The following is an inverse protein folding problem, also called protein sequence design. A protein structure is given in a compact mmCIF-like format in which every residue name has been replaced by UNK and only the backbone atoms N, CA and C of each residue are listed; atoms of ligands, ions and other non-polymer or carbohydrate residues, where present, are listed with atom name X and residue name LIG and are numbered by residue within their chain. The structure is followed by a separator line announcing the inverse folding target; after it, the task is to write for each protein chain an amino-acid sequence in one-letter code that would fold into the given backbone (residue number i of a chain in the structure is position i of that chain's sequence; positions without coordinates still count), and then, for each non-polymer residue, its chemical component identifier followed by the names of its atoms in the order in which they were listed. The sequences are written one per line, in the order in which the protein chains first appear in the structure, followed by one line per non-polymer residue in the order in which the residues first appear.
data_IF_529879424932
#
_entry.id   IF_529879424932
#
_cell.length_a   1.000
_cell.length_b   1.000
_cell.length_c   1.000
_cell.angle_alpha   90.00
_cell.angle_beta   90.00
_cell.angle_gamma   90.00
#
_symmetry.space_group_name_H-M   'P 1'
#
loop_
_entity.id
_entity.type
_entity.pdbx_description
1 polymer ?
#
# COMPACT_ATOMS: atom_id res chain seq x y z
N UNK A 1 -13.96 21.65 -7.53
CA UNK A 1 -14.69 22.25 -6.23
C UNK A 1 -15.00 21.79 -5.22
N UNK A 2 -14.19 21.46 -4.12
CA UNK A 2 -13.96 20.84 -2.74
C UNK A 2 -14.82 21.45 -1.71
N UNK A 3 -16.16 21.04 -1.83
CA UNK A 3 -17.16 21.77 -0.74
C UNK A 3 -16.55 21.97 0.86
N UNK A 4 -16.80 23.43 1.16
CA UNK A 4 -15.99 23.59 2.51
C UNK A 4 -16.56 22.81 3.78
N UNK A 5 -17.00 22.13 3.55
CA UNK A 5 -17.00 21.15 4.79
C UNK A 5 -15.81 20.03 4.40
N UNK A 6 -15.69 19.77 3.77
CA UNK A 6 -14.69 19.12 3.64
C UNK A 6 -13.38 19.34 3.67
N UNK A 7 -13.68 20.43 3.45
CA UNK A 7 -12.29 21.24 3.72
C UNK A 7 -11.97 21.23 5.11
N UNK A 8 -12.76 21.72 6.10
CA UNK A 8 -12.94 21.66 7.52
C UNK A 8 -12.06 20.06 7.49
N UNK A 9 -12.79 19.32 7.40
CA UNK A 9 -12.63 17.79 7.88
C UNK A 9 -10.70 16.86 7.56
N UNK A 10 -10.74 17.66 6.97
CA UNK A 10 -9.67 17.11 5.35
C UNK A 10 -8.35 18.03 6.82
N UNK A 11 -8.20 19.04 6.86
CA UNK A 11 -7.13 19.82 7.42
C UNK A 11 -6.31 18.84 8.69
N UNK A 12 -7.23 18.49 9.40
CA UNK A 12 -6.87 17.12 11.12
C UNK A 12 -6.04 16.34 10.23
N UNK A 13 -6.59 15.83 9.03
CA UNK A 13 -6.24 14.67 8.42
C UNK A 13 -4.77 14.55 7.87
N UNK A 14 -4.78 15.76 7.15
CA UNK A 14 -3.30 16.43 6.68
C UNK A 14 -2.13 16.52 8.16
N UNK A 15 -2.48 17.42 8.84
CA UNK A 15 -1.98 17.61 10.01
C UNK A 15 -1.25 16.27 10.47
N UNK A 16 -2.75 15.35 11.24
CA UNK A 16 -1.77 14.10 11.68
C UNK A 16 -1.09 13.54 10.38
N UNK A 17 -0.90 13.43 9.08
CA UNK A 17 -0.23 12.64 8.27
C UNK A 17 1.25 13.14 8.31
N UNK A 18 1.18 14.77 8.44
CA UNK A 18 2.23 15.20 8.07
C UNK A 18 3.08 15.39 9.60
N UNK A 19 2.39 15.16 10.32
CA UNK A 19 3.34 14.60 11.91
C UNK A 19 3.36 13.08 12.23
N UNK A 20 2.94 11.92 11.39
CA UNK A 20 3.61 10.46 11.52
C UNK A 20 4.09 10.61 10.41
N UNK A 21 4.55 10.71 9.10
CA UNK A 21 5.02 11.15 8.05
C UNK A 21 6.51 11.48 8.84
N UNK A 22 7.23 12.30 9.83
CA UNK A 22 8.61 12.94 10.46
C UNK A 22 9.24 11.31 11.14
N UNK A 23 8.23 10.31 11.26
CA UNK A 23 8.68 9.09 11.98
C UNK A 23 8.17 7.70 11.06
N UNK A 24 7.82 7.58 10.29
CA UNK A 24 7.13 7.05 9.63
C UNK A 24 7.80 6.46 8.59
N UNK A 25 8.49 5.62 8.37
CA UNK A 25 9.01 5.08 6.53
C UNK A 25 8.42 5.06 5.27
N UNK A 26 8.19 5.89 4.69
CA UNK A 26 7.71 5.63 3.44
C UNK A 26 8.20 4.81 2.29
N UNK A 27 7.56 3.55 2.68
CA UNK A 27 7.87 2.39 1.41
C UNK A 27 7.69 2.81 -0.13
N UNK A 28 8.56 2.90 -1.07
CA UNK A 28 8.58 2.91 -2.26
C UNK A 28 8.02 2.00 -2.93
N UNK A 29 7.99 2.38 -4.46
CA UNK A 29 7.48 1.46 -5.20
C UNK A 29 8.64 0.51 -5.87
N UNK A 30 9.24 -0.50 -5.65
CA UNK A 30 10.38 -1.10 -6.13
C UNK A 30 9.36 -2.08 -7.17
N UNK A 31 10.73 -2.59 -8.50
CA UNK A 31 10.48 -3.68 -9.09
C UNK A 31 9.83 -4.98 -8.71
N UNK A 32 10.11 -5.18 -7.50
CA UNK A 32 9.80 -6.01 -7.04
C UNK A 32 7.85 -6.08 -6.37
N UNK A 33 7.90 -5.18 -6.46
CA UNK A 33 6.33 -4.94 -5.79
C UNK A 33 5.71 -4.54 -7.19
N UNK A 34 5.90 -4.27 -8.30
CA UNK A 34 5.41 -4.20 -9.81
C UNK A 34 5.22 -5.94 -10.37
N UNK A 35 6.05 -6.69 -10.12
CA UNK A 35 6.75 -8.02 -10.42
C UNK A 35 5.37 -8.82 -9.73
N UNK A 36 5.09 -8.51 -7.82
CA UNK A 36 4.47 -9.44 -7.25
C UNK A 36 2.17 -8.94 -8.01
N UNK A 37 2.68 -7.25 -8.15
CA UNK A 37 1.39 -7.22 -8.80
C UNK A 37 0.48 -7.71 -9.87
N UNK A 38 1.70 -7.97 -10.67
CA UNK A 38 1.48 -8.52 -12.12
C UNK A 38 1.07 -10.07 -12.14
N UNK A 39 2.20 -10.76 -10.85
CA UNK A 39 1.48 -11.74 -10.67
C UNK A 39 0.00 -12.48 -10.21
N UNK A 40 -0.55 -11.42 -9.19
CA UNK A 40 -1.71 -11.79 -8.63
C UNK A 40 -2.46 -10.94 -10.41
N UNK A 41 -2.50 -10.19 -10.72
CA UNK A 41 -2.97 -10.12 -12.41
C UNK A 41 -2.88 -11.42 -13.19
N UNK A 42 -2.03 -12.12 -13.68
CA UNK A 42 -1.86 -12.67 -14.66
C UNK A 42 -2.54 -14.50 -13.66
N UNK A 43 -2.00 -14.41 -12.40
CA UNK A 43 -3.35 -15.82 -11.75
C UNK A 43 -4.41 -15.51 -11.37
N UNK A 44 -5.36 -14.20 -12.01
CA UNK A 44 -6.75 -13.69 -11.79
C UNK A 44 -7.29 -14.13 -10.72
N UNK A 45 -6.69 -13.56 -9.52
CA UNK A 45 -6.88 -13.70 -8.48
C UNK A 45 -7.19 -11.68 -7.91
N UNK A 46 -6.81 -10.41 -8.70
CA UNK A 46 -7.43 -10.05 -9.13
C UNK A 46 -7.63 -9.37 -10.44
N UNK A 47 -8.67 -8.46 -10.40
CA UNK A 47 -8.57 -7.86 -11.83
C UNK A 47 -7.87 -6.29 -12.05
N UNK A 48 -7.74 -6.25 -13.68
CA UNK A 48 -6.96 -4.72 -13.66
C UNK A 48 -7.71 -3.80 -12.95
N UNK A 49 -9.62 -3.64 -12.76
CA UNK A 49 -10.16 -3.04 -12.05
C UNK A 49 -9.53 -2.56 -9.96
N UNK A 50 -8.88 -3.62 -9.83
CA UNK A 50 -8.17 -3.57 -8.45
C UNK A 50 -6.87 -3.92 -8.74
N UNK A 51 -6.26 -2.98 -9.67
CA UNK A 51 -4.47 -3.26 -9.64
C UNK A 51 -4.07 -2.32 -8.50
N UNK A 52 -4.78 -0.92 -7.99
CA UNK A 52 -4.25 -0.08 -7.24
C UNK A 52 -4.20 -0.83 -5.98
N UNK A 53 -5.19 -1.61 -5.89
CA UNK A 53 -5.20 -2.38 -3.98
C UNK A 53 -4.43 -3.86 -3.83
N UNK A 54 -3.99 -4.04 -5.66
CA UNK A 54 -3.01 -5.08 -5.90
C UNK A 54 -1.90 -4.59 -5.65
N UNK A 55 -1.44 -3.26 -6.18
CA UNK A 55 -0.29 -2.19 -5.75
C UNK A 55 0.03 -2.32 -4.06
N UNK A 56 -0.75 -1.76 -3.59
CA UNK A 56 -0.56 -1.66 -2.11
C UNK A 56 -0.74 -3.12 -1.25
N UNK A 57 -0.94 -3.98 -1.19
CA UNK A 57 -0.57 -5.60 -0.91
C UNK A 57 0.86 -6.12 -1.43
N UNK A 58 1.06 -5.70 -2.31
CA UNK A 58 2.16 -5.99 -2.52
C UNK A 58 3.13 -5.27 -2.56
N UNK A 59 2.86 -3.69 -2.00
CA UNK A 59 4.04 -3.11 -1.65
C UNK A 59 3.92 -3.55 -0.01
N UNK A 60 2.86 -3.19 0.38
CA UNK A 60 3.16 -4.15 1.93
C UNK A 60 3.56 -5.62 2.35
N UNK A 61 3.60 -6.65 1.54
CA UNK A 61 3.92 -7.59 1.28
C UNK A 61 5.45 -7.79 1.43
N UNK A 62 5.91 -6.40 -0.02
CA UNK A 62 7.78 -6.83 -0.41
C UNK A 62 8.49 -5.86 0.96
N UNK A 63 7.53 -4.77 1.71
CA UNK A 63 8.24 -3.67 2.65
C UNK A 63 8.56 -4.84 4.05
N UNK A 64 8.31 -5.96 4.34
CA UNK A 64 9.15 -6.78 5.27
C UNK A 64 8.07 -6.26 6.27
N UNK A 65 7.04 -5.73 6.14
CA UNK A 65 5.65 -5.81 7.23
C UNK A 65 4.79 -7.12 7.10
N UNK A 66 5.67 -7.80 8.17
CA UNK A 66 5.23 -9.39 8.53
C UNK A 66 3.44 -9.52 7.95
N UNK A 67 3.35 -10.37 7.15
CA UNK A 67 2.75 -11.15 6.83
C UNK A 67 2.74 -12.31 7.36
N UNK A 68 2.37 -12.48 8.85
CA UNK A 68 2.23 -13.67 9.41
C UNK A 68 2.62 -15.38 8.68
N UNK A 69 3.01 -15.47 7.46
CA UNK A 69 3.13 -16.78 6.66
C UNK A 69 4.88 -16.73 5.90
N UNK A 70 5.83 -16.16 6.45
CA UNK A 70 6.90 -16.37 5.97
C UNK A 70 7.78 -17.20 7.33
N UNK A 71 7.52 -17.51 8.32
CA UNK A 71 7.69 -18.63 9.29
C UNK A 71 8.00 -19.68 9.23
N UNK A 72 7.71 -20.27 7.56
CA UNK A 72 8.00 -21.63 6.86
C UNK A 72 9.05 -21.62 6.17
N UNK A 73 10.21 -21.16 6.38
CA UNK A 73 11.13 -21.77 5.60
C UNK A 73 11.21 -23.69 5.51
N UNK A 74 10.89 -23.91 4.49
CA UNK A 74 11.35 -25.33 4.17
C UNK A 74 12.40 -24.99 2.89
N UNK A 75 13.40 -25.14 3.76
CA UNK A 75 15.17 -24.98 3.29
C UNK A 75 15.65 -26.40 4.02
#
# INVERSE_FOLDING_TARGET
MVSALIQEEIEPVRAYFDEVSSFAEIAGISPEVLDLRDAYLASGIVTRKSMDDATHVALATTSGCPNRGSLLGIG
#
